data_IF_403660688485
#
_entry.id   IF_403660688485
#
_cell.length_a   1.000
_cell.length_b   1.000
_cell.length_c   1.000
_cell.angle_alpha   90.00
_cell.angle_beta   90.00
_cell.angle_gamma   90.00
#
_symmetry.space_group_name_H-M   'P 1'
#
loop_
_entity.id
_entity.type
_entity.pdbx_description
1 polymer ?
#
# COMPACT_ATOMS: atom_id res chain seq x y z
N UNK A 1 -0.57 -70.95 -17.58
CA UNK A 1 -0.48 -69.22 -17.74
C UNK A 1 0.18 -68.43 -16.61
N UNK A 2 0.78 -67.94 -17.29
CA UNK A 2 1.84 -66.97 -16.16
C UNK A 2 1.70 -65.63 -16.29
N UNK A 3 0.93 -64.91 -15.47
CA UNK A 3 0.11 -63.42 -15.67
C UNK A 3 1.26 -62.62 -15.15
N UNK A 4 2.27 -62.05 -16.13
CA UNK A 4 3.31 -60.93 -15.05
C UNK A 4 2.73 -59.91 -15.27
N UNK A 5 2.48 -59.17 -13.89
CA UNK A 5 2.23 -57.95 -13.56
C UNK A 5 3.19 -56.63 -13.73
N UNK A 6 3.14 -55.97 -15.06
CA UNK A 6 3.97 -54.90 -15.48
C UNK A 6 3.69 -53.72 -14.50
N UNK A 7 4.32 -53.51 -13.32
CA UNK A 7 3.96 -52.16 -12.53
C UNK A 7 5.07 -50.80 -13.14
N UNK A 8 4.05 -50.46 -14.16
CA UNK A 8 4.93 -49.07 -14.54
C UNK A 8 4.93 -48.06 -13.84
N UNK A 9 6.00 -47.77 -13.12
CA UNK A 9 6.21 -46.43 -12.13
C UNK A 9 6.68 -45.11 -13.28
N UNK A 10 5.83 -44.50 -13.13
CA UNK A 10 5.78 -43.16 -13.78
C UNK A 10 7.06 -42.37 -12.69
N UNK A 11 7.98 -41.66 -13.07
CA UNK A 11 8.88 -41.04 -12.02
C UNK A 11 8.18 -40.25 -12.10
N UNK A 12 8.03 -39.87 -10.75
CA UNK A 12 7.14 -38.15 -10.09
C UNK A 12 8.13 -37.08 -10.66
N UNK A 13 7.35 -36.38 -11.55
CA UNK A 13 8.55 -34.98 -11.19
C UNK A 13 8.17 -34.38 -10.61
N UNK A 14 9.45 -34.39 -9.72
CA UNK A 14 9.25 -33.67 -7.83
C UNK A 14 9.26 -32.15 -8.98
N UNK A 15 7.96 -31.33 -8.67
CA UNK A 15 7.88 -30.06 -8.65
C UNK A 15 8.89 -29.46 -7.73
N UNK A 16 9.67 -28.62 -8.65
CA UNK A 16 11.00 -28.09 -7.68
C UNK A 16 9.79 -26.91 -7.12
N UNK A 17 9.48 -26.43 -5.99
CA UNK A 17 9.53 -25.25 -5.08
C UNK A 17 10.09 -24.56 -5.22
N UNK A 18 10.59 -24.23 -6.85
CA UNK A 18 11.14 -22.52 -6.38
C UNK A 18 10.98 -22.11 -5.56
N UNK A 19 10.86 -21.50 -3.87
CA UNK A 19 11.02 -20.63 -3.07
C UNK A 19 11.89 -19.60 -3.55
N UNK A 20 12.03 -19.26 -4.72
CA UNK A 20 12.75 -18.32 -5.02
C UNK A 20 12.44 -17.05 -4.24
N UNK A 21 13.70 -15.99 -3.70
CA UNK A 21 13.68 -15.05 -3.04
C UNK A 21 13.16 -14.18 -3.51
N UNK A 22 12.21 -13.64 -3.10
CA UNK A 22 11.69 -12.67 -4.25
C UNK A 22 12.39 -11.44 -3.52
N UNK A 23 12.87 -10.57 -4.80
CA UNK A 23 13.54 -9.29 -4.51
C UNK A 23 12.60 -8.02 -5.39
N UNK A 24 11.96 -8.39 -5.40
CA UNK A 24 11.16 -7.06 -6.33
C UNK A 24 10.46 -6.08 -5.15
N UNK A 25 10.36 -5.12 -5.23
CA UNK A 25 9.36 -4.31 -4.43
C UNK A 25 8.03 -4.43 -5.23
N UNK A 26 7.20 -4.06 -3.91
CA UNK A 26 5.81 -3.61 -4.28
C UNK A 26 5.74 -2.49 -5.08
N UNK A 27 4.88 -2.49 -6.55
CA UNK A 27 4.48 -1.32 -7.34
C UNK A 27 3.21 -0.29 -6.83
N UNK A 28 3.16 0.94 -6.63
CA UNK A 28 1.94 1.74 -6.54
C UNK A 28 1.12 2.37 -7.87
N UNK A 29 0.12 1.34 -8.28
CA UNK A 29 0.48 1.59 -9.94
C UNK A 29 -0.59 2.87 -9.88
N UNK A 30 -2.00 3.11 -8.77
CA UNK A 30 -2.48 4.29 -8.94
C UNK A 30 -2.74 4.69 -7.06
N UNK A 31 -2.55 6.01 -7.26
CA UNK A 31 -3.20 6.36 -5.65
C UNK A 31 -3.83 7.90 -6.30
N UNK A 32 -4.81 7.63 -4.92
CA UNK A 32 -5.71 9.48 -4.64
C UNK A 32 -6.15 9.59 -3.61
N UNK A 33 -6.44 10.59 -2.74
CA UNK A 33 -7.21 11.35 -1.74
C UNK A 33 -7.94 12.04 -2.29
N UNK A 34 -8.91 11.80 -1.13
CA UNK A 34 -9.91 13.16 -0.87
C UNK A 34 -10.37 13.49 0.42
N UNK A 35 -10.86 14.77 0.42
CA UNK A 35 -11.16 15.66 -0.31
C UNK A 35 -9.12 16.57 0.04
N UNK A 36 -9.00 17.26 -1.50
CA UNK A 36 -7.70 17.86 -1.41
C UNK A 36 -7.63 18.88 -0.53
N UNK A 37 -8.52 19.66 0.20
CA UNK A 37 -8.58 20.62 1.58
C UNK A 37 -9.48 20.40 2.27
N UNK A 38 -9.03 20.31 3.48
CA UNK A 38 -9.48 20.44 4.76
C UNK A 38 -9.80 21.74 5.57
N UNK A 39 -11.06 22.25 6.30
CA UNK A 39 -10.93 22.92 7.64
C UNK A 39 -10.69 21.95 8.83
N UNK A 40 -9.53 22.77 9.60
CA UNK A 40 -9.46 21.97 11.18
C UNK A 40 -9.75 23.24 12.07
N UNK A 41 -10.51 23.93 11.47
CA UNK A 41 -10.50 24.92 12.69
C UNK A 41 -11.45 24.77 13.93
N UNK A 42 -12.44 24.13 13.31
CA UNK A 42 -13.44 24.14 14.56
C UNK A 42 -13.50 22.33 15.11
N UNK A 43 -12.72 21.55 14.81
CA UNK A 43 -12.43 20.41 14.58
C UNK A 43 -11.76 19.25 13.74
N UNK A 44 -11.47 18.28 13.75
CA UNK A 44 -10.90 16.91 13.30
C UNK A 44 -11.23 17.01 11.98
N UNK A 45 -10.53 16.43 10.91
CA UNK A 45 -10.75 16.58 9.60
C UNK A 45 -10.40 15.07 8.92
N UNK A 46 -10.94 13.91 8.03
CA UNK A 46 -10.08 12.78 8.02
C UNK A 46 -10.65 12.69 6.57
N UNK A 47 -9.09 12.19 5.88
CA UNK A 47 -8.96 12.46 4.13
C UNK A 47 -8.73 10.86 4.54
N UNK A 48 -9.46 10.45 2.91
CA UNK A 48 -9.74 9.14 2.29
C UNK A 48 -9.01 9.06 1.33
N UNK A 49 -8.01 7.51 1.48
CA UNK A 49 -6.86 7.32 0.27
C UNK A 49 -7.16 5.81 0.10
N UNK A 50 -7.03 5.84 -1.39
CA UNK A 50 -7.02 4.74 -2.19
C UNK A 50 -6.01 4.86 -3.06
N UNK A 51 -5.30 3.29 -2.99
CA UNK A 51 -4.29 2.85 -3.68
C UNK A 51 -4.46 2.05 -4.47
N UNK A 52 -3.87 1.53 -5.74
CA UNK A 52 -3.86 -0.12 -6.62
C UNK A 52 -1.99 -0.14 -6.26
N UNK A 53 -1.94 -1.21 -5.65
CA UNK A 53 -0.48 -1.70 -5.36
C UNK A 53 -0.12 -3.46 -5.66
N UNK A 54 0.26 -3.26 -6.69
CA UNK A 54 0.57 -4.72 -7.52
C UNK A 54 1.90 -5.48 -6.97
N UNK A 55 2.63 -6.81 -6.59
CA UNK A 55 3.31 -7.41 -6.44
C UNK A 55 3.63 -8.81 -6.94
N UNK A 56 4.66 -9.04 -7.67
CA UNK A 56 4.82 -10.08 -8.07
C UNK A 56 4.83 -11.98 -7.96
N UNK A 57 5.31 -11.54 -6.36
CA UNK A 57 5.92 -12.92 -5.67
C UNK A 57 5.01 -13.12 -4.13
N UNK A 58 5.53 -12.05 -2.73
CA UNK A 58 5.69 -12.11 -1.82
C UNK A 58 4.26 -10.89 -1.06
N UNK A 59 3.86 -10.80 -1.77
CA UNK A 59 2.72 -9.76 -2.11
C UNK A 59 2.86 -8.88 -0.65
N UNK A 60 1.74 -7.81 -0.96
CA UNK A 60 1.53 -6.57 -0.46
C UNK A 60 1.22 -6.81 1.06
N UNK A 61 2.20 -6.04 1.67
CA UNK A 61 2.21 -6.16 3.69
C UNK A 61 2.07 -4.75 3.56
N UNK A 62 1.48 -4.23 4.59
CA UNK A 62 1.47 -3.04 5.37
C UNK A 62 1.35 -2.00 4.93
N UNK A 63 0.56 -1.58 3.62
CA UNK A 63 0.61 -0.64 2.92
C UNK A 63 0.35 1.03 4.28
N UNK A 64 0.84 1.76 4.15
CA UNK A 64 0.21 3.10 5.05
C UNK A 64 1.04 4.25 4.33
N UNK A 65 0.13 5.13 4.52
CA UNK A 65 0.38 7.27 3.84
C UNK A 65 0.57 7.86 5.21
N UNK A 66 1.67 8.70 4.71
CA UNK A 66 2.03 9.79 5.37
C UNK A 66 1.72 11.33 4.78
N UNK A 67 0.76 12.01 5.67
CA UNK A 67 0.36 13.36 4.94
C UNK A 67 1.99 14.52 5.62
N UNK A 68 2.14 15.23 5.00
CA UNK A 68 3.62 15.39 5.79
C UNK A 68 3.85 17.10 5.50
N UNK A 69 3.69 18.17 6.50
CA UNK A 69 3.66 19.27 5.89
C UNK A 69 4.67 19.90 5.20
N UNK A 70 4.54 20.51 4.44
CA UNK A 70 6.33 20.85 3.23
C UNK A 70 7.12 22.07 4.32
N UNK A 71 6.26 22.81 5.21
CA UNK A 71 6.99 24.20 5.71
C UNK A 71 7.77 23.55 6.63
N UNK A 72 7.26 22.36 7.94
CA UNK A 72 7.12 22.02 9.20
C UNK A 72 8.11 21.07 9.74
N UNK A 73 7.66 19.85 8.26
CA UNK A 73 7.94 18.41 8.65
C UNK A 73 7.28 17.61 9.77
N UNK A 74 5.67 18.10 10.10
CA UNK A 74 5.14 17.27 10.80
C UNK A 74 4.27 16.19 10.00
N UNK A 75 3.91 15.30 10.45
CA UNK A 75 3.70 14.38 9.67
C UNK A 75 2.08 13.64 10.33
N UNK A 76 1.02 13.47 9.64
CA UNK A 76 0.03 12.43 9.99
C UNK A 76 0.39 10.97 9.63
N UNK A 77 -0.14 10.27 10.09
CA UNK A 77 -0.17 8.78 9.38
C UNK A 77 -1.49 8.27 9.38
N UNK A 78 -2.04 7.37 8.03
CA UNK A 78 -3.40 6.60 8.08
C UNK A 78 -2.72 5.15 7.43
N UNK A 79 -3.35 4.00 7.98
CA UNK A 79 -3.03 2.27 7.51
C UNK A 79 -4.27 2.40 6.37
N UNK A 80 -3.50 1.85 5.51
CA UNK A 80 -4.58 1.23 4.26
C UNK A 80 -4.59 -0.53 4.63
N UNK A 81 -6.20 -1.11 3.94
CA UNK A 81 -6.10 -2.28 4.44
C UNK A 81 -6.82 -2.86 2.78
N UNK A 82 -6.55 -4.07 2.64
CA UNK A 82 -7.15 -4.64 1.47
C UNK A 82 -8.96 -4.56 1.12
N UNK A 83 -9.30 -3.82 0.51
CA UNK A 83 -10.78 -3.38 0.08
C UNK A 83 -10.95 -4.55 -1.33
N UNK A 84 -10.17 -4.96 -1.99
CA UNK A 84 -10.89 -5.96 -3.71
C UNK A 84 -9.35 -6.18 -3.90
N UNK A 85 -9.57 -7.32 -4.62
CA UNK A 85 -8.23 -8.12 -5.25
C UNK A 85 -7.69 -9.15 -4.07
N UNK A 86 -6.11 -9.25 -4.03
CA UNK A 86 -5.52 -10.21 -3.10
C UNK A 86 -4.48 -9.09 -3.12
N UNK A 87 -3.52 -10.38 -2.20
CA UNK A 87 -1.82 -8.97 -2.15
C UNK A 87 -0.89 -8.96 -3.24
N UNK A 88 -1.04 -9.94 -4.07
CA UNK A 88 -0.53 -9.24 -5.45
C UNK A 88 -1.07 -8.68 -6.20
N UNK A 89 -2.20 -8.40 -6.43
CA UNK A 89 -2.79 -6.94 -7.16
C UNK A 89 -4.17 -6.70 -6.39
N UNK A 90 -4.15 -5.56 -5.43
CA UNK A 90 -4.76 -4.90 -4.30
C UNK A 90 -5.36 -3.61 -4.46
N UNK A 91 -6.82 -3.22 -4.87
CA UNK A 91 -6.67 -2.11 -4.29
C UNK A 91 -7.57 -1.55 -2.25
N UNK A 92 -6.50 -1.31 -1.84
CA UNK A 92 -6.08 -0.51 -0.40
C UNK A 92 -6.78 0.91 -0.03
N UNK A 93 -7.56 0.29 0.45
CA UNK A 93 -8.34 1.86 0.64
C UNK A 93 -8.15 1.92 2.43
N UNK A 94 -8.02 3.47 2.73
CA UNK A 94 -8.04 3.36 4.43
C UNK A 94 -8.26 5.60 4.98
N UNK A 95 -7.54 5.94 6.15
CA UNK A 95 -8.16 7.18 5.90
C UNK A 95 -6.71 7.75 6.93
N UNK A 96 -6.35 8.70 7.03
CA UNK A 96 -5.34 10.13 8.02
C UNK A 96 -6.54 10.92 8.06
N UNK A 97 -6.37 10.85 9.75
CA UNK A 97 -7.24 12.14 10.67
C UNK A 97 -5.94 13.11 10.84
N UNK A 98 -6.77 14.70 10.28
CA UNK A 98 -6.25 15.53 10.25
C UNK A 98 -6.88 16.11 11.55
N UNK A 99 -5.73 16.30 12.75
CA UNK A 99 -6.10 16.80 14.16
C UNK A 99 -6.88 18.12 14.21
N UNK A 100 -7.44 18.70 15.12
CA UNK A 100 -7.92 20.11 15.01
C UNK A 100 -6.37 20.82 15.50
N UNK A 101 -6.48 21.88 14.81
CA UNK A 101 -4.99 22.69 15.04
C UNK A 101 -3.61 22.54 14.86
N UNK A 102 -3.51 21.42 13.24
CA UNK A 102 -3.03 21.28 12.54
C UNK A 102 -2.52 22.85 11.61
N UNK A 103 -1.18 22.45 11.17
CA UNK A 103 -0.76 23.94 10.78
C UNK A 103 -1.33 24.00 9.46
N UNK A 104 -2.11 25.66 8.94
CA UNK A 104 -2.26 25.81 7.79
C UNK A 104 -1.04 25.56 6.54
N UNK A 105 -1.59 25.10 5.69
CA UNK A 105 -0.45 25.01 4.44
C UNK A 105 -0.46 23.77 3.38
N UNK A 106 0.51 23.24 2.53
CA UNK A 106 0.14 22.70 2.15
C UNK A 106 0.91 20.97 2.59
N UNK A 107 0.38 20.26 2.19
CA UNK A 107 0.70 18.72 2.83
C UNK A 107 0.87 17.36 1.82
N UNK A 108 2.01 16.89 1.81
CA UNK A 108 2.38 16.50 0.55
C UNK A 108 1.92 14.69 0.80
N UNK A 109 1.20 14.10 0.09
CA UNK A 109 0.96 12.45 0.37
C UNK A 109 2.13 11.56 0.29
N UNK A 110 2.74 11.06 0.62
CA UNK A 110 3.25 9.83 0.55
C UNK A 110 2.74 8.54 0.83
N UNK A 111 3.47 7.42 0.37
CA UNK A 111 2.67 6.23 0.63
C UNK A 111 3.80 5.04 0.82
N UNK A 112 3.90 4.22 1.82
CA UNK A 112 5.03 3.10 1.83
C UNK A 112 4.74 2.34 1.64
N UNK A 113 4.85 0.71 0.77
CA UNK A 113 4.16 -0.12 1.07
C UNK A 113 5.64 -1.24 0.85
N UNK A 114 5.62 -2.51 1.85
CA UNK A 114 6.41 -3.59 1.78
C UNK A 114 5.84 -4.90 1.17
N UNK A 115 6.35 -5.65 1.36
CA UNK A 115 6.47 -7.39 0.76
C UNK A 115 6.57 -8.37 1.87
N UNK A 116 6.14 -9.73 1.82
CA UNK A 116 6.56 -10.54 2.95
C UNK A 116 8.28 -10.76 2.70
N UNK A 117 8.71 -10.48 1.35
CA UNK A 117 10.54 -11.03 1.50
C UNK A 117 10.92 -10.00 2.07
N UNK A 118 10.58 -8.40 2.81
CA UNK A 118 10.68 -7.07 3.28
C UNK A 118 11.33 -6.07 2.33
N UNK A 119 11.03 -6.25 1.02
CA UNK A 119 11.21 -5.50 -0.55
C UNK A 119 9.97 -4.17 0.06
N UNK A 120 10.65 -2.83 -0.25
CA UNK A 120 9.55 -1.86 -0.41
C UNK A 120 9.40 -0.74 -1.17
N UNK A 121 8.86 -0.50 -1.48
CA UNK A 121 8.48 0.80 -1.80
C UNK A 121 8.15 2.62 -1.40
N UNK A 122 8.66 3.45 -1.68
CA UNK A 122 7.71 4.91 -0.93
C UNK A 122 7.65 5.77 -2.70
N UNK A 123 6.70 6.11 -2.70
CA UNK A 123 6.04 6.98 -3.72
C UNK A 123 5.80 8.12 -3.05
N UNK A 124 5.86 9.52 -3.76
CA UNK A 124 4.80 10.66 -3.23
C UNK A 124 4.04 10.93 -4.34
N UNK A 125 2.82 11.13 -3.85
CA UNK A 125 1.83 12.06 -4.96
C UNK A 125 1.93 13.44 -5.12
N UNK A 126 1.72 13.64 -6.82
CA UNK A 126 1.81 14.77 -7.06
C UNK A 126 1.27 15.59 -6.46
N UNK A 127 -0.19 15.12 -5.97
CA UNK A 127 -1.19 16.28 -5.53
C UNK A 127 -0.74 17.05 -3.85
N UNK A 128 -1.07 17.74 -3.04
CA UNK A 128 -1.09 18.25 -2.25
C UNK A 128 -2.27 18.52 -1.42
N UNK A 129 -2.55 18.05 -0.05
CA UNK A 129 -3.46 18.65 0.93
C UNK A 129 -3.35 19.83 1.01
N UNK A 130 -4.02 20.62 1.02
CA UNK A 130 -4.59 22.07 1.72
C UNK A 130 -4.87 22.31 2.55
N UNK A 131 -4.41 22.85 3.68
CA UNK A 131 -4.87 23.66 4.64
C UNK A 131 -5.02 25.22 4.64
N UNK A 132 -6.50 24.88 4.42
CA UNK A 132 -6.34 26.76 4.30
C UNK A 132 -5.54 27.85 5.14
N UNK A 133 -5.35 29.01 5.04
CA UNK A 133 -5.21 30.07 6.29
C UNK A 133 -6.63 30.23 7.20
N UNK A 134 -6.34 30.02 8.38
CA UNK A 134 -7.34 30.43 8.82
C UNK A 134 -7.62 31.85 9.28
N UNK A 135 -8.56 32.59 9.19
CA UNK A 135 -9.40 33.79 8.98
C UNK A 135 -9.48 34.54 10.47
#
# INVERSE_FOLDING_TARGET
MVVILVIIVLPAQQASANVGTDLTAPVVEELSFSPESVDVSDGPATVQVRARITDDISGVKWPYVTFRNDATDEYFLGNLYLQSGDELDGVYTGSAAIPRGALPGDWHLSIRAADAAGNGTTINATETLNLPKLR
#
